data_IF_070542354311
#
_entry.id   IF_070542354311
#
_cell.length_a   1.000
_cell.length_b   1.000
_cell.length_c   1.000
_cell.angle_alpha   90.00
_cell.angle_beta   90.00
_cell.angle_gamma   90.00
#
_symmetry.space_group_name_H-M   'P 1'
#
loop_
_entity.id
_entity.type
_entity.pdbx_description
1 polymer ?
#
# COMPACT_ATOMS: atom_id res chain seq x y z
N UNK A 1 -9.86 19.32 1.99
CA UNK A 1 -10.85 17.60 2.63
C UNK A 1 -10.60 16.60 1.58
N UNK A 2 -9.46 15.72 1.78
CA UNK A 2 -8.90 14.68 0.46
C UNK A 2 -9.02 13.33 0.90
N UNK A 3 -8.82 13.43 2.26
CA UNK A 3 -8.10 11.51 2.91
C UNK A 3 -9.08 10.99 3.75
N UNK A 4 -9.59 11.75 4.75
CA UNK A 4 -11.00 11.05 5.78
C UNK A 4 -12.06 10.13 4.46
N UNK A 5 -11.83 10.33 3.58
CA UNK A 5 -13.09 9.96 3.15
C UNK A 5 -12.85 8.53 2.50
N UNK A 6 -11.59 8.32 1.82
CA UNK A 6 -11.20 7.07 1.01
C UNK A 6 -11.01 5.73 2.12
N UNK A 7 -10.26 6.46 3.47
CA UNK A 7 -10.19 4.85 3.98
C UNK A 7 -11.44 4.50 4.60
N UNK A 8 -12.53 5.32 4.72
CA UNK A 8 -14.03 4.92 4.87
C UNK A 8 -14.82 4.21 4.14
N UNK A 9 -14.18 4.54 2.63
CA UNK A 9 -14.67 3.69 1.95
C UNK A 9 -14.18 2.27 1.51
N UNK A 10 -12.91 2.38 1.93
CA UNK A 10 -12.37 1.32 2.14
C UNK A 10 -12.89 0.46 2.95
N UNK A 11 -12.91 0.66 4.16
CA UNK A 11 -13.65 -0.10 5.57
C UNK A 11 -14.84 -0.88 5.15
N UNK A 12 -15.97 0.53 4.66
CA UNK A 12 -16.99 -0.20 4.29
C UNK A 12 -17.10 -1.58 3.23
N UNK A 13 -16.52 -1.11 1.98
CA UNK A 13 -16.26 -2.22 0.91
C UNK A 13 -15.62 -3.83 1.51
N UNK A 14 -14.88 -3.38 2.19
CA UNK A 14 -13.97 -4.73 3.26
C UNK A 14 -14.92 -5.63 4.42
N UNK A 15 -15.95 -4.49 4.21
CA UNK A 15 -16.80 -4.90 5.64
C UNK A 15 -16.36 -4.86 6.57
N UNK A 16 -14.85 -4.50 7.15
CA UNK A 16 -14.08 -3.98 8.47
C UNK A 16 -14.15 -2.69 9.08
N UNK A 17 -14.25 -2.75 10.42
CA UNK A 17 -14.02 -1.41 11.12
C UNK A 17 -12.87 -0.76 10.84
N UNK A 18 -12.65 0.69 10.58
CA UNK A 18 -11.48 1.15 9.84
C UNK A 18 -9.96 1.20 10.84
N UNK A 19 -10.59 0.82 12.44
CA UNK A 19 -9.62 0.34 13.31
C UNK A 19 -8.72 -0.99 12.89
N UNK A 20 -9.57 -1.50 12.19
CA UNK A 20 -8.97 -3.00 11.86
C UNK A 20 -8.47 -2.90 10.91
N UNK A 21 -9.02 -1.91 9.77
CA UNK A 21 -8.33 -1.19 8.54
C UNK A 21 -6.75 -1.21 9.15
N UNK A 22 -6.95 -0.18 9.94
CA UNK A 22 -5.16 0.40 10.20
C UNK A 22 -4.26 -0.40 10.84
N UNK A 23 -5.00 -1.69 11.38
CA UNK A 23 -3.97 -2.53 11.98
C UNK A 23 -3.25 -2.98 11.16
N UNK A 24 -3.90 -4.12 10.53
CA UNK A 24 -3.92 -4.93 8.78
C UNK A 24 -2.64 -3.97 8.00
N UNK A 25 -3.42 -2.86 7.94
CA UNK A 25 -2.17 -1.81 7.06
C UNK A 25 -1.19 -1.51 8.05
N UNK A 26 -0.97 -1.46 9.00
CA UNK A 26 0.33 -1.40 9.92
C UNK A 26 1.28 -2.27 9.80
N UNK A 27 -0.07 -3.64 9.82
CA UNK A 27 0.85 -5.22 10.03
C UNK A 27 1.48 -5.91 8.87
N UNK A 28 1.05 -5.34 7.64
CA UNK A 28 1.85 -5.36 6.03
C UNK A 28 2.22 -4.09 5.34
N UNK A 29 2.42 -3.07 6.35
CA UNK A 29 3.47 -2.00 6.17
C UNK A 29 2.75 -1.30 5.01
N UNK A 30 1.64 -1.06 4.69
CA UNK A 30 0.89 -0.11 3.95
C UNK A 30 0.21 0.89 4.53
N UNK A 31 1.14 1.35 5.56
CA UNK A 31 0.73 2.72 6.07
C UNK A 31 1.18 3.79 5.02
N UNK A 32 0.13 3.90 4.06
CA UNK A 32 0.40 5.22 3.29
C UNK A 32 0.40 6.29 4.15
N UNK A 33 1.32 6.69 4.47
CA UNK A 33 1.41 8.16 4.34
C UNK A 33 1.09 8.65 3.55
N UNK A 34 -0.42 9.27 3.66
CA UNK A 34 -0.50 10.19 2.80
C UNK A 34 -0.17 11.50 2.52
N UNK A 35 1.36 11.97 3.56
CA UNK A 35 2.02 13.17 3.63
C UNK A 35 3.47 12.25 2.95
N UNK A 36 3.63 11.61 2.39
CA UNK A 36 4.65 11.19 1.85
C UNK A 36 4.60 10.79 0.65
N UNK A 37 4.43 11.69 0.04
CA UNK A 37 4.72 12.43 -1.73
C UNK A 37 5.20 10.98 -2.37
N UNK A 38 4.10 10.59 -3.40
CA UNK A 38 4.39 10.46 -5.03
C UNK A 38 5.78 9.31 -4.85
N UNK A 39 6.40 8.54 -4.17
CA UNK A 39 7.38 7.90 -4.73
C UNK A 39 6.87 5.92 -4.70
N UNK A 40 5.72 5.53 -5.12
CA UNK A 40 5.70 4.72 -6.01
C UNK A 40 7.41 4.48 -7.04
N UNK A 41 8.17 3.60 -6.22
CA UNK A 41 9.71 3.18 -6.95
C UNK A 41 9.02 1.93 -7.19
N UNK A 42 8.47 1.50 -8.21
CA UNK A 42 8.53 0.27 -8.60
C UNK A 42 10.28 -0.44 -8.71
N UNK A 43 10.59 -1.45 -7.66
CA UNK A 43 11.02 -1.73 -8.10
C UNK A 43 11.51 -2.94 -9.83
N UNK A 44 12.41 -2.39 -10.68
CA UNK A 44 12.41 -2.84 -12.22
C UNK A 44 12.04 -4.27 -11.70
N UNK A 45 10.57 -4.40 -12.59
CA UNK A 45 9.88 -5.75 -12.82
C UNK A 45 11.19 -6.59 -13.53
N UNK A 46 11.95 -7.68 -12.90
CA UNK A 46 13.04 -8.47 -13.32
C UNK A 46 14.05 -8.29 -14.21
N UNK A 47 15.01 -7.87 -13.73
CA UNK A 47 16.49 -8.17 -14.11
C UNK A 47 16.82 -9.38 -13.32
N UNK A 48 16.77 -10.08 -14.40
CA UNK A 48 17.65 -11.59 -13.77
C UNK A 48 19.10 -10.93 -13.97
N UNK A 49 19.32 -11.89 -13.02
CA UNK A 49 21.02 -11.27 -12.75
C UNK A 49 21.83 -12.09 -13.79
N UNK A 50 23.13 -11.13 -14.62
CA UNK A 50 23.00 -11.48 -15.64
C UNK A 50 24.57 -12.65 -15.38
N UNK A 51 24.19 -13.63 -15.74
CA UNK A 51 25.17 -14.86 -14.65
C UNK A 51 24.41 -16.47 -15.35
N UNK A 52 23.23 -16.19 -15.45
CA UNK A 52 22.22 -17.37 -16.03
C UNK A 52 21.92 -17.37 -17.66
N UNK A 53 22.72 -17.21 -18.26
CA UNK A 53 22.33 -17.84 -19.34
C UNK A 53 23.51 -18.31 -19.91
N UNK A 54 22.60 -19.83 -20.14
CA UNK A 54 23.29 -20.87 -21.17
C UNK A 54 23.30 -20.37 -21.84
#
# INVERSE_FOLDING_TARGET
DRSGGRKEKAAQVLGINRRTLYRKEREYGWVTDAEASDEFSPLPRGEIPEGLRV
#
